data_IF_042260090073
#
_entry.id   IF_042260090073
#
_cell.length_a   1.000
_cell.length_b   1.000
_cell.length_c   1.000
_cell.angle_alpha   90.00
_cell.angle_beta   90.00
_cell.angle_gamma   90.00
#
_symmetry.space_group_name_H-M   'P 1'
#
loop_
_entity.id
_entity.type
_entity.pdbx_description
1 polymer ?
#
# COMPACT_ATOMS: atom_id res chain seq x y z
N UNK A 1 25.02 5.24 2.82
CA UNK A 1 24.61 5.06 3.94
C UNK A 1 23.06 5.81 4.26
N UNK A 2 22.09 5.24 3.30
CA UNK A 2 20.84 6.20 4.48
C UNK A 2 20.25 5.02 5.11
N UNK A 3 20.28 5.39 6.39
CA UNK A 3 19.87 4.54 7.34
C UNK A 3 18.73 4.81 8.37
N UNK A 4 17.88 5.68 8.14
CA UNK A 4 17.28 6.53 8.92
C UNK A 4 16.36 7.01 8.22
N UNK A 5 15.74 6.76 7.54
CA UNK A 5 13.98 7.11 7.19
C UNK A 5 13.34 7.69 8.06
N UNK A 6 12.77 8.14 9.11
CA UNK A 6 11.94 7.89 9.83
C UNK A 6 10.88 6.87 9.59
N UNK A 7 10.22 6.71 8.85
CA UNK A 7 9.75 5.31 8.08
C UNK A 7 9.85 4.23 9.03
N UNK A 8 11.26 3.64 8.35
CA UNK A 8 11.74 2.55 9.40
C UNK A 8 11.71 2.62 10.98
N UNK A 9 11.70 3.44 11.85
CA UNK A 9 11.81 3.70 13.00
C UNK A 9 9.94 3.43 13.27
N UNK A 10 9.50 4.83 12.68
CA UNK A 10 7.78 4.70 12.75
C UNK A 10 7.49 3.29 12.70
N UNK A 11 7.66 2.73 11.84
CA UNK A 11 7.05 0.67 11.49
C UNK A 11 7.53 0.03 12.51
N UNK A 12 8.68 -0.02 12.96
CA UNK A 12 8.86 -0.66 13.97
C UNK A 12 8.52 -0.52 15.27
N UNK A 13 8.89 0.85 15.81
CA UNK A 13 8.01 1.54 16.97
C UNK A 13 6.72 1.97 16.99
N UNK A 14 5.90 1.93 16.00
CA UNK A 14 4.43 2.42 16.44
C UNK A 14 3.71 0.95 15.66
N UNK A 15 2.67 0.66 16.55
CA UNK A 15 2.08 -0.13 16.21
C UNK A 15 1.04 0.40 14.85
N UNK A 16 0.13 1.11 15.65
CA UNK A 16 -0.67 2.40 14.47
C UNK A 16 -0.30 1.88 13.20
N UNK A 17 0.68 2.75 13.28
CA UNK A 17 1.35 2.99 11.37
C UNK A 17 2.06 1.48 10.59
N UNK A 18 2.05 0.50 11.79
CA UNK A 18 2.40 -0.98 11.17
C UNK A 18 0.97 -1.84 10.85
N UNK A 19 0.07 -0.99 11.33
CA UNK A 19 -1.31 -1.63 11.33
C UNK A 19 -1.77 -1.16 9.56
N UNK A 20 -1.70 0.16 9.51
CA UNK A 20 -1.97 1.02 8.19
C UNK A 20 -1.42 0.01 7.39
N UNK A 21 -0.09 -0.10 7.80
CA UNK A 21 1.35 -0.19 6.26
C UNK A 21 0.83 -2.04 5.76
N UNK A 22 -0.14 -2.32 6.62
CA UNK A 22 -0.34 -3.72 6.73
C UNK A 22 -1.74 -3.87 6.30
N UNK A 23 -2.52 -3.17 6.40
CA UNK A 23 -3.93 -3.08 5.49
C UNK A 23 -3.95 -2.84 4.18
N UNK A 24 -3.17 -1.52 4.15
CA UNK A 24 -2.99 -1.34 3.14
C UNK A 24 -2.06 -1.75 1.68
N UNK A 25 -1.21 -2.80 2.61
CA UNK A 25 -0.56 -4.07 1.79
C UNK A 25 -1.54 -4.93 1.73
N UNK A 26 -2.97 -5.81 2.26
CA UNK A 26 -3.92 -6.34 2.28
C UNK A 26 -4.77 -5.63 0.95
N UNK A 27 -4.79 -4.76 0.48
CA UNK A 27 -5.34 -3.88 -0.70
C UNK A 27 -5.27 -5.12 -2.13
N UNK A 28 -3.94 -5.95 -1.97
CA UNK A 28 -3.88 -7.06 -3.02
C UNK A 28 -4.74 -7.64 -2.96
N UNK A 29 -5.48 -8.40 -1.59
CA UNK A 29 -5.86 -9.54 -1.44
C UNK A 29 -8.14 -9.28 -1.51
N UNK A 30 -8.31 -8.14 -2.01
CA UNK A 30 -9.54 -7.66 -2.24
C UNK A 30 -10.21 -7.28 -3.28
N UNK A 31 -11.81 -7.56 -3.02
CA UNK A 31 -11.66 -7.53 -4.99
C UNK A 31 -11.55 -6.13 -5.25
N UNK A 32 -11.27 -5.83 -6.87
CA UNK A 32 -10.65 -4.87 -7.13
C UNK A 32 -11.65 -4.10 -7.09
N UNK A 33 -13.05 -4.08 -7.63
CA UNK A 33 -13.95 -2.76 -7.31
C UNK A 33 -14.09 -1.98 -5.91
N UNK A 34 -13.55 -2.55 -4.72
CA UNK A 34 -13.25 -2.43 -3.29
C UNK A 34 -12.10 -1.70 -3.06
N UNK A 35 -10.97 -1.44 -4.27
CA UNK A 35 -9.81 -1.30 -3.68
C UNK A 35 -9.81 0.11 -3.27
N UNK A 36 -9.90 0.90 -4.30
CA UNK A 36 -9.88 2.21 -4.20
C UNK A 36 -10.98 2.65 -3.04
N UNK A 37 -12.70 2.35 -2.54
CA UNK A 37 -13.31 2.45 -1.61
C UNK A 37 -12.07 2.12 0.17
N UNK A 38 -11.91 1.14 0.03
CA UNK A 38 -10.81 1.17 1.08
C UNK A 38 -9.39 1.97 0.75
N UNK A 39 -8.68 1.94 0.19
CA UNK A 39 -7.80 2.83 0.21
C UNK A 39 -8.41 4.36 0.92
N UNK A 40 -9.30 4.66 0.62
CA UNK A 40 -9.85 6.30 1.06
C UNK A 40 -10.64 6.03 2.00
N UNK A 41 -10.85 5.14 2.61
CA UNK A 41 -11.31 4.70 4.08
C UNK A 41 -10.09 5.07 5.04
N UNK A 42 -9.11 3.98 4.41
CA UNK A 42 -7.88 3.77 5.20
C UNK A 42 -7.19 5.20 5.38
N UNK A 43 -7.16 6.02 4.68
CA UNK A 43 -6.86 7.83 4.44
C UNK A 43 -7.54 8.48 5.04
N UNK A 44 -9.02 7.98 5.42
CA UNK A 44 -10.22 9.12 6.52
C UNK A 44 -9.56 8.67 7.83
N UNK A 45 -9.39 7.20 8.47
CA UNK A 45 -9.14 6.63 9.89
C UNK A 45 -7.93 7.01 10.02
N UNK A 46 -6.88 7.77 9.42
CA UNK A 46 -5.50 8.37 10.01
C UNK A 46 -6.01 9.47 10.81
N UNK A 47 -4.99 9.55 12.07
CA UNK A 47 -5.03 10.86 12.58
C UNK A 47 -3.81 12.14 11.93
N UNK A 48 -3.65 13.49 12.77
CA UNK A 48 -2.96 13.86 11.76
C UNK A 48 -1.34 13.53 12.13
N UNK A 49 -1.01 13.32 13.09
CA UNK A 49 0.34 12.07 13.48
C UNK A 49 0.95 11.43 12.34
N UNK A 50 -0.24 9.97 12.08
CA UNK A 50 -0.35 9.25 11.46
C UNK A 50 -0.12 9.74 9.78
N UNK A 51 -1.17 10.60 9.11
CA UNK A 51 -0.95 11.22 8.40
C UNK A 51 0.31 12.16 7.46
N UNK A 52 1.25 12.92 8.67
CA UNK A 52 2.25 13.34 8.30
C UNK A 52 3.12 12.23 8.20
N UNK A 53 2.86 10.81 9.30
CA UNK A 53 4.42 9.86 8.56
C UNK A 53 4.20 9.44 7.21
N UNK A 54 2.50 8.84 7.35
CA UNK A 54 2.65 7.93 5.77
C UNK A 54 2.24 8.77 4.85
N UNK A 55 1.69 10.24 4.84
CA UNK A 55 1.85 10.82 3.56
C UNK A 55 2.55 10.01 2.24
N UNK A 56 3.98 10.13 1.74
CA UNK A 56 4.62 9.60 1.27
C UNK A 56 4.20 8.53 0.91
N UNK A 57 4.05 7.15 1.71
CA UNK A 57 3.39 6.08 1.25
C UNK A 57 1.59 5.80 0.82
N UNK A 58 1.30 6.71 1.01
CA UNK A 58 -0.53 7.35 0.52
C UNK A 58 0.21 7.50 -0.74
N UNK A 59 0.55 8.68 -1.10
CA UNK A 59 0.89 9.31 -2.05
C UNK A 59 1.47 8.71 -3.54
N UNK A 60 2.34 7.97 -2.57
CA UNK A 60 3.12 6.39 -3.45
C UNK A 60 2.58 5.64 -4.40
N UNK A 61 1.29 5.02 -3.24
CA UNK A 61 0.72 3.90 -3.34
C UNK A 61 -0.77 4.88 -4.36
N UNK A 62 -1.17 5.79 -4.55
CA UNK A 62 -2.46 6.14 -5.16
C UNK A 62 -1.79 6.29 -6.57
N UNK A 63 -0.40 7.23 -6.51
CA UNK A 63 0.20 7.51 -7.96
C UNK A 63 0.78 6.22 -9.08
N UNK A 64 1.23 5.07 -8.07
CA UNK A 64 2.12 4.31 -9.15
C UNK A 64 0.68 2.63 -8.65
N UNK A 65 0.24 2.73 -7.54
CA UNK A 65 -0.75 1.50 -7.15
C UNK A 65 -1.66 1.01 -7.84
N UNK A 66 -2.28 2.27 -7.22
CA UNK A 66 -4.06 2.31 -7.17
C UNK A 66 -4.28 2.98 -8.84
N UNK A 67 -3.51 3.03 -9.76
CA UNK A 67 -4.09 3.52 -10.94
C UNK A 67 -3.22 2.13 -11.62
N UNK A 68 -2.88 1.12 -11.11
CA UNK A 68 -2.12 -0.29 -12.15
C UNK A 68 -2.93 -1.28 -11.16
N UNK A 69 -4.35 -1.06 -10.46
CA UNK A 69 -4.66 -2.13 -9.66
C UNK A 69 -4.68 -3.70 -10.38
N UNK A 70 -4.83 -3.57 -11.80
CA UNK A 70 -4.96 -4.87 -12.46
C UNK A 70 -3.41 -5.28 -13.20
N UNK A 71 -2.14 -5.24 -12.44
CA UNK A 71 -1.13 -5.81 -12.29
C UNK A 71 -0.41 -6.29 -10.60
N UNK A 72 -1.30 -6.11 -9.95
CA UNK A 72 -0.70 -6.92 -8.54
C UNK A 72 -2.10 -7.47 -7.76
N UNK A 73 -2.91 -6.92 -8.16
CA UNK A 73 -4.14 -6.91 -7.34
C UNK A 73 -4.28 -8.64 -7.88
N UNK A 74 -4.62 -9.37 -7.04
CA UNK A 74 -4.87 -11.32 -6.91
C UNK A 74 -5.97 -11.66 -7.74
N UNK A 75 -7.53 -10.53 -7.66
CA UNK A 75 -8.03 -10.90 -8.29
C UNK A 75 -8.56 -10.46 -9.92
N UNK A 76 -7.07 -9.64 -10.10
CA UNK A 76 -7.16 -8.77 -11.52
C UNK A 76 -6.10 -9.80 -12.76
N UNK A 77 -5.14 -10.09 -11.78
CA UNK A 77 -3.92 -11.86 -12.15
C UNK A 77 -4.34 -12.68 -13.09
N UNK A 78 -4.75 -12.30 -14.19
CA UNK A 78 -5.13 -13.64 -15.19
C UNK A 78 -3.89 -14.71 -14.45
N UNK A 79 -3.07 -14.67 -15.14
CA UNK A 79 -1.91 -15.48 -14.50
C UNK A 79 -1.11 -15.19 -13.43
N UNK A 80 -1.16 -16.31 -12.51
CA UNK A 80 -0.31 -16.13 -11.24
C UNK A 80 1.04 -16.16 -11.55
N UNK A 81 1.54 -16.19 -12.46
CA UNK A 81 2.96 -16.50 -12.34
C UNK A 81 3.73 -15.41 -13.23
N UNK A 82 4.71 -14.63 -12.87
CA UNK A 82 5.48 -13.90 -12.46
C UNK A 82 6.28 -14.05 -13.82
N UNK A 83 5.73 -14.25 -14.75
CA UNK A 83 6.32 -14.59 -16.28
C UNK A 83 6.47 -13.12 -16.99
N UNK A 84 5.77 -12.14 -16.20
CA UNK A 84 5.39 -10.74 -17.22
C UNK A 84 6.59 -10.45 -16.69
N UNK A 85 7.08 -10.42 -15.51
CA UNK A 85 8.45 -9.91 -14.89
C UNK A 85 9.84 -10.34 -15.58
N UNK A 86 9.94 -11.68 -15.70
CA UNK A 86 10.30 -12.40 -16.47
C UNK A 86 11.06 -12.58 -17.62
N UNK A 87 9.98 -11.74 -18.72
CA UNK A 87 10.53 -11.22 -20.03
C UNK A 87 11.14 -12.33 -20.88
N UNK A 88 10.15 -13.46 -20.97
CA UNK A 88 10.29 -14.45 -21.95
C UNK A 88 9.70 -13.96 -23.66
#
# INVERSE_FOLDING_TARGET
KVQSNGLSTAYLEDIRIRSVIRQLMGLALVPHEHVSLLFDHLLEELDEHEHEQLDGVFKYFETQWLRQTNMWNVFSISDKTNNYSEGM
#
